data_IF_206456469361
#
_entry.id   IF_206456469361
#
_cell.length_a   1.000
_cell.length_b   1.000
_cell.length_c   1.000
_cell.angle_alpha   90.00
_cell.angle_beta   90.00
_cell.angle_gamma   90.00
#
_symmetry.space_group_name_H-M   'P 1'
#
loop_
_entity.id
_entity.type
_entity.pdbx_description
1 polymer ?
#
# COMPACT_ATOMS: atom_id res chain seq x y z
N UNK A 1 -6.68 12.47 -27.76
CA UNK A 1 -5.97 13.24 -26.22
C UNK A 1 -4.63 12.73 -25.87
N UNK A 2 -3.67 13.55 -25.22
CA UNK A 2 -2.23 12.89 -25.54
C UNK A 2 -1.74 12.50 -23.81
N UNK A 3 -1.02 11.20 -23.35
CA UNK A 3 -1.07 10.37 -22.91
C UNK A 3 0.57 11.18 -22.59
N UNK A 4 0.90 11.27 -20.95
CA UNK A 4 2.22 12.34 -20.38
C UNK A 4 3.23 11.04 -20.56
N UNK A 5 3.58 10.40 -21.62
CA UNK A 5 4.34 9.30 -21.44
C UNK A 5 5.91 9.34 -20.81
N UNK A 6 6.16 10.51 -20.95
CA UNK A 6 7.74 11.19 -20.23
C UNK A 6 7.11 11.41 -18.35
N UNK A 7 6.55 11.74 -18.09
CA UNK A 7 6.07 11.22 -16.74
C UNK A 7 5.66 9.81 -16.27
N UNK A 8 4.96 8.99 -17.18
CA UNK A 8 4.63 7.58 -16.81
C UNK A 8 5.71 6.85 -16.79
N UNK A 9 6.85 6.93 -17.97
CA UNK A 9 7.99 6.05 -17.81
C UNK A 9 9.05 6.93 -16.52
N UNK A 10 8.71 8.13 -15.97
CA UNK A 10 10.28 8.59 -15.15
C UNK A 10 9.36 8.19 -13.41
N UNK A 11 8.26 8.13 -13.38
CA UNK A 11 7.29 7.16 -12.46
C UNK A 11 8.11 5.81 -12.04
N UNK A 12 8.33 5.23 -13.15
CA UNK A 12 7.70 3.51 -13.04
C UNK A 12 8.45 2.64 -12.72
N UNK A 13 10.31 3.03 -12.61
CA UNK A 13 11.04 2.66 -11.42
C UNK A 13 10.05 2.93 -10.06
N UNK A 14 9.67 3.94 -9.48
CA UNK A 14 9.18 4.15 -8.17
C UNK A 14 7.84 3.02 -7.96
N UNK A 15 7.23 3.58 -9.09
CA UNK A 15 5.57 2.73 -8.64
C UNK A 15 6.17 1.31 -8.68
N UNK A 16 7.56 0.70 -9.19
CA UNK A 16 7.27 -1.05 -9.00
C UNK A 16 8.30 -1.44 -7.59
N UNK A 17 8.86 -0.37 -7.26
CA UNK A 17 9.08 -0.52 -5.98
C UNK A 17 7.86 -0.30 -4.57
N UNK A 18 7.54 0.54 -4.97
CA UNK A 18 5.73 0.63 -4.46
C UNK A 18 5.18 -1.10 -4.46
N UNK A 19 5.14 -1.40 -5.59
CA UNK A 19 4.69 -2.57 -5.92
C UNK A 19 5.07 -3.30 -4.66
N UNK A 20 6.35 -3.70 -4.58
CA UNK A 20 7.45 -4.39 -3.91
C UNK A 20 7.03 -4.66 -2.92
N UNK A 21 6.84 -2.81 -2.11
CA UNK A 21 6.30 -3.10 -0.32
C UNK A 21 5.00 -3.39 -0.09
N UNK A 22 4.45 -3.39 -1.18
CA UNK A 22 2.80 -3.54 -0.89
C UNK A 22 2.51 -5.38 -0.31
N UNK A 23 3.81 -5.84 -0.62
CA UNK A 23 4.22 -7.07 -0.09
C UNK A 23 4.52 -7.12 1.45
N UNK A 24 5.61 -6.57 1.98
CA UNK A 24 6.50 -6.19 2.36
C UNK A 24 5.35 -6.84 4.21
N UNK A 25 5.80 -7.42 4.38
CA UNK A 25 5.07 -8.00 6.17
C UNK A 25 6.08 -7.63 7.43
N UNK A 26 5.57 -6.97 7.91
CA UNK A 26 6.45 -6.47 9.68
C UNK A 26 6.07 -7.58 10.73
N UNK A 27 6.45 -7.63 11.48
CA UNK A 27 6.44 -8.43 12.74
C UNK A 27 5.07 -7.48 13.58
N UNK A 28 5.28 -6.56 13.78
CA UNK A 28 4.11 -5.80 14.19
C UNK A 28 2.92 -5.88 14.04
N UNK A 29 2.04 -7.33 15.28
CA UNK A 29 0.84 -7.19 15.30
C UNK A 29 0.23 -5.98 16.72
N UNK A 30 0.35 -4.83 15.96
CA UNK A 30 -0.71 -3.79 16.24
C UNK A 30 -2.55 -4.69 16.44
N UNK A 31 -3.26 -3.64 15.94
CA UNK A 31 -4.65 -3.54 15.83
C UNK A 31 -4.76 -4.45 14.27
N UNK A 32 -3.69 -4.71 13.56
CA UNK A 32 -3.64 -5.13 11.84
C UNK A 32 -3.62 -6.87 12.41
N UNK A 33 -4.10 -7.72 11.66
CA UNK A 33 -4.02 -9.51 12.06
C UNK A 33 -2.26 -9.22 11.93
N UNK A 34 -2.06 -10.68 12.79
CA UNK A 34 -0.93 -11.04 12.36
C UNK A 34 -0.33 -11.55 11.41
N UNK A 35 0.60 -10.82 10.52
CA UNK A 35 1.26 -10.53 8.78
C UNK A 35 0.40 -10.23 8.33
N UNK A 36 0.08 -9.43 8.41
CA UNK A 36 -0.71 -8.32 7.53
C UNK A 36 0.32 -7.19 6.54
N UNK A 37 0.88 -7.19 5.17
CA UNK A 37 0.73 -6.59 4.83
C UNK A 37 0.88 -5.07 5.32
N UNK A 38 2.43 -4.09 4.32
CA UNK A 38 2.20 -2.46 4.21
C UNK A 38 0.74 -2.09 3.45
N UNK A 39 0.54 -2.19 2.57
CA UNK A 39 -0.81 -2.20 1.79
C UNK A 39 -1.93 -2.43 2.73
N UNK A 40 -2.15 -3.83 3.13
CA UNK A 40 -3.27 -4.12 3.98
C UNK A 40 -3.64 -3.06 5.41
N UNK A 41 -2.02 -2.85 6.12
CA UNK A 41 -2.27 -1.78 7.11
C UNK A 41 -2.39 -0.22 6.73
N UNK A 42 -1.93 0.17 5.44
CA UNK A 42 -2.01 1.50 4.72
C UNK A 42 -3.74 1.70 4.21
N UNK A 43 -4.21 0.90 3.78
CA UNK A 43 -5.27 0.54 3.45
C UNK A 43 -6.25 1.08 4.39
N UNK A 44 -6.49 -0.17 5.26
CA UNK A 44 -7.43 0.54 6.36
C UNK A 44 -6.88 1.78 7.66
N UNK A 45 -6.28 1.89 7.72
CA UNK A 45 -5.86 3.69 8.20
C UNK A 45 -6.28 3.84 7.51
N UNK A 46 -5.92 4.36 6.12
CA UNK A 46 -6.85 5.47 5.02
C UNK A 46 -8.31 5.51 5.22
N UNK A 47 -8.85 4.01 5.30
CA UNK A 47 -10.15 4.21 4.93
C UNK A 47 -10.91 4.43 6.56
N UNK A 48 -10.05 3.64 7.53
CA UNK A 48 -10.32 4.57 9.34
C UNK A 48 -10.26 5.96 9.45
N UNK A 49 -9.26 6.87 8.94
CA UNK A 49 -9.13 8.01 8.94
C UNK A 49 -10.17 8.74 7.99
N UNK A 50 -10.53 8.79 6.77
CA UNK A 50 -11.59 9.00 6.03
C UNK A 50 -12.83 8.60 6.40
N UNK A 51 -13.70 7.98 7.33
CA UNK A 51 -14.75 7.36 8.16
C UNK A 51 -14.53 7.97 9.51
N UNK A 52 -13.67 8.97 10.10
CA UNK A 52 -13.78 9.90 11.18
C UNK A 52 -13.72 11.26 10.25
N UNK A 53 -14.13 11.45 9.60
CA UNK A 53 -14.09 12.25 8.46
C UNK A 53 -12.55 13.32 8.59
N UNK A 54 -11.67 12.66 7.93
CA UNK A 54 -10.31 13.29 7.44
C UNK A 54 -10.49 13.44 6.33
N UNK A 55 -9.73 14.83 5.84
CA UNK A 55 -9.73 15.15 4.29
C UNK A 55 -9.53 14.12 3.57
N UNK A 56 -10.02 14.33 2.25
CA UNK A 56 -9.20 13.04 1.42
C UNK A 56 -7.93 13.46 0.66
N UNK A 57 -7.40 14.85 0.94
CA UNK A 57 -6.69 15.59 -0.02
C UNK A 57 -5.29 15.62 1.15
N UNK A 58 -5.42 15.77 2.61
CA UNK A 58 -4.82 15.28 3.71
C UNK A 58 -4.37 13.83 3.87
N UNK A 59 -5.10 13.12 3.56
CA UNK A 59 -5.22 11.49 3.57
C UNK A 59 -4.20 11.13 2.41
N UNK A 60 -4.59 11.26 1.20
CA UNK A 60 -3.66 10.79 -0.35
C UNK A 60 -2.56 11.72 -0.13
N UNK A 61 -2.30 12.50 0.82
CA UNK A 61 -0.69 13.23 0.79
C UNK A 61 0.10 12.58 1.98
N UNK A 62 -0.11 12.13 2.78
CA UNK A 62 0.20 11.67 3.62
C UNK A 62 0.24 9.78 3.65
N UNK A 63 -0.56 9.13 2.64
CA UNK A 63 -0.26 7.59 2.16
C UNK A 63 0.66 7.91 0.80
N UNK A 64 0.77 8.87 -0.03
CA UNK A 64 1.78 9.06 -1.17
C UNK A 64 3.12 9.37 -0.19
N UNK A 65 3.42 9.70 0.75
CA UNK A 65 4.42 10.59 1.30
C UNK A 65 5.33 9.04 2.32
N UNK A 66 4.46 8.68 2.42
CA UNK A 66 4.37 7.19 3.63
C UNK A 66 4.97 6.18 2.43
N UNK A 67 4.09 6.18 1.29
CA UNK A 67 4.70 4.94 0.27
C UNK A 67 5.78 5.42 -0.04
N UNK A 68 6.16 6.57 -0.66
CA UNK A 68 7.40 6.69 -0.97
C UNK A 68 8.71 6.53 0.02
N UNK A 69 8.38 6.93 1.09
CA UNK A 69 9.37 6.33 2.17
C UNK A 69 10.01 4.92 2.00
N UNK A 70 8.71 4.23 2.42
CA UNK A 70 8.14 3.43 2.59
C UNK A 70 9.53 2.09 1.04
N UNK A 71 9.65 2.76 -0.09
CA UNK A 71 9.88 2.04 -1.04
C UNK A 71 11.16 1.74 -0.70
N UNK A 72 12.29 2.23 0.12
CA UNK A 72 13.76 2.07 0.68
C UNK A 72 13.83 1.95 1.84
N UNK A 73 12.75 2.09 2.69
CA UNK A 73 12.52 1.73 4.19
C UNK A 73 11.86 0.58 4.70
N UNK A 74 11.06 0.02 3.88
CA UNK A 74 10.19 -1.05 4.08
C UNK A 74 8.87 -0.89 4.92
N UNK A 75 9.20 -1.46 5.85
CA UNK A 75 8.97 -1.46 6.83
C UNK A 75 8.89 -0.43 8.37
N UNK A 76 10.09 0.37 7.64
CA UNK A 76 10.58 1.38 8.59
C UNK A 76 10.30 2.63 8.84
N UNK A 77 8.85 3.40 9.63
CA UNK A 77 8.19 4.26 9.49
C UNK A 77 8.84 4.93 10.58
N UNK A 78 8.24 6.32 10.61
CA UNK A 78 8.05 7.48 11.89
C UNK A 78 7.92 6.55 13.05
N UNK A 79 7.08 6.08 13.34
CA UNK A 79 6.69 5.44 14.89
C UNK A 79 7.85 4.19 15.03
N UNK A 80 8.25 3.55 14.45
CA UNK A 80 9.68 2.52 14.60
C UNK A 80 10.95 3.49 14.81
N UNK A 81 11.21 4.50 13.65
CA UNK A 81 12.26 5.11 14.30
C UNK A 81 12.13 5.86 15.94
N UNK A 82 11.00 6.14 15.89
CA UNK A 82 10.73 7.07 17.16
C UNK A 82 11.19 5.73 17.81
N UNK A 83 10.64 4.73 17.90
CA UNK A 83 10.56 3.47 18.90
C UNK A 83 12.10 3.21 18.63
N UNK A 84 12.68 3.42 17.74
CA UNK A 84 14.46 3.31 17.70
C UNK A 84 15.18 4.15 18.96
N UNK A 85 14.90 5.32 19.39
CA UNK A 85 15.57 6.51 19.81
C UNK A 85 15.38 7.86 19.39
N UNK A 86 14.97 7.44 18.10
CA UNK A 86 14.85 9.24 17.12
C UNK A 86 14.52 10.10 17.51
N UNK A 87 14.65 11.34 17.87
CA UNK A 87 13.60 12.66 17.93
C UNK A 87 12.68 12.62 16.45
N UNK A 88 11.25 13.07 16.60
CA UNK A 88 10.35 13.62 15.79
C UNK A 88 11.13 13.91 14.62
N UNK A 89 12.07 15.04 14.70
CA UNK A 89 13.02 15.77 14.04
C UNK A 89 13.98 15.01 12.74
N UNK A 90 14.87 13.95 13.64
CA UNK A 90 15.64 12.91 12.76
C UNK A 90 14.70 12.14 12.14
N UNK A 91 13.00 11.78 12.60
CA UNK A 91 12.83 10.48 11.93
C UNK A 91 12.63 11.18 10.88
N UNK A 92 11.76 12.49 10.58
CA UNK A 92 11.18 13.49 9.53
C UNK A 92 12.32 13.15 8.69
N UNK A 93 13.83 13.84 9.00
CA UNK A 93 14.84 13.74 8.47
C UNK A 93 15.63 12.28 7.48
N UNK A 94 15.16 10.84 8.52
CA UNK A 94 15.37 9.99 7.73
C UNK A 94 14.53 9.35 6.62
N UNK A 95 12.92 9.85 6.85
CA UNK A 95 12.34 9.55 6.03
C UNK A 95 12.24 10.73 4.40
N UNK A 96 12.86 11.49 4.79
CA UNK A 96 13.13 12.49 4.02
C UNK A 96 14.00 12.60 3.29
N UNK A 97 15.30 11.44 3.41
CA UNK A 97 16.38 10.91 2.52
C UNK A 97 15.86 9.99 2.11
N UNK A 98 15.24 9.01 2.18
CA UNK A 98 14.22 8.17 1.32
C UNK A 98 13.35 9.00 0.42
N UNK A 99 12.39 9.72 0.85
CA UNK A 99 11.93 10.19 -0.30
C UNK A 99 12.37 11.35 -1.40
N UNK A 100 13.78 11.40 -1.00
CA UNK A 100 14.79 12.49 -1.78
C UNK A 100 15.28 11.36 -3.16
N UNK A 101 15.36 10.10 -2.82
CA UNK A 101 16.11 9.06 -3.59
C UNK A 101 15.13 9.07 -4.41
N UNK A 102 13.68 9.31 -4.84
CA UNK A 102 13.25 9.56 -5.69
C UNK A 102 12.46 10.96 -6.54
N UNK A 103 12.92 11.85 -6.30
CA UNK A 103 13.13 13.19 -6.52
C UNK A 103 12.92 13.05 -8.19
N UNK A 104 13.64 12.39 -8.94
CA UNK A 104 13.86 12.41 -10.06
C UNK A 104 12.53 11.81 -11.00
N UNK A 105 11.62 10.97 -9.73
CA UNK A 105 10.51 10.12 -10.69
C UNK A 105 9.11 10.75 -10.11
N UNK A 106 9.30 12.08 -9.40
CA UNK A 106 8.06 12.81 -8.77
C UNK A 106 8.04 14.12 -9.82
N UNK A 107 6.87 14.52 -10.11
CA UNK A 107 6.42 15.85 -10.16
C UNK A 107 6.90 16.83 -9.48
N UNK A 108 6.80 18.19 -10.12
CA UNK A 108 7.11 19.37 -9.62
C UNK A 108 6.26 20.01 -8.42
N UNK A 109 4.85 19.37 -8.64
CA UNK A 109 4.30 20.26 -7.70
C UNK A 109 3.57 18.70 -6.56
N UNK A 110 4.32 17.07 -7.09
CA UNK A 110 4.08 16.42 -5.95
C UNK A 110 5.00 16.43 -4.92
N UNK A 111 6.67 16.33 -5.27
CA UNK A 111 7.82 15.92 -4.31
C UNK A 111 7.31 16.88 -3.54
N UNK A 112 7.48 18.74 -3.24
CA UNK A 112 7.35 19.39 -2.24
C UNK A 112 6.27 19.65 -1.24
N UNK A 113 4.85 18.73 -1.89
CA UNK A 113 3.70 18.07 -1.28
C UNK A 113 3.92 17.27 -0.24
N UNK A 114 4.52 15.71 -0.89
CA UNK A 114 4.86 14.67 0.26
C UNK A 114 6.09 15.23 0.61
N UNK A 115 7.19 15.89 0.79
CA UNK A 115 7.78 16.62 1.54
C UNK A 115 7.20 17.17 2.80
N UNK A 116 6.53 17.74 2.91
CA UNK A 116 5.59 18.72 3.68
C UNK A 116 4.82 18.01 4.82
N UNK A 117 4.51 16.40 4.63
CA UNK A 117 3.46 15.83 5.28
C UNK A 117 4.63 15.19 6.37
N UNK A 118 6.09 14.71 5.74
CA UNK A 118 6.83 14.04 6.76
C UNK A 118 6.29 14.59 7.87
N UNK A 119 7.18 15.25 9.02
CA UNK A 119 7.08 15.99 9.80
C UNK A 119 5.97 14.84 10.99
N UNK A 120 4.62 14.87 9.71
CA UNK A 120 3.22 14.13 10.50
C UNK A 120 3.21 12.98 10.31
N UNK A 121 4.18 12.57 9.71
CA UNK A 121 4.64 10.93 10.07
C UNK A 121 5.26 10.71 10.75
N UNK A 122 6.34 11.51 11.49
CA UNK A 122 7.45 10.90 12.00
C UNK A 122 6.56 11.46 13.53
N UNK A 123 5.56 11.84 13.90
CA UNK A 123 4.75 12.58 14.70
C UNK A 123 3.94 11.03 15.02
N UNK A 124 3.19 10.20 13.91
CA UNK A 124 2.14 9.40 13.74
C UNK A 124 2.62 8.83 15.41
N UNK A 125 1.65 8.45 16.39
CA UNK A 125 1.37 7.62 17.27
C UNK A 125 1.69 6.25 17.38
N UNK A 126 2.96 5.41 17.74
CA UNK A 126 2.81 3.97 17.72
C UNK A 126 1.89 3.18 18.58
N UNK A 127 1.59 2.53 17.67
CA UNK A 127 0.38 1.09 17.71
C UNK A 127 0.62 0.47 18.56
N UNK A 128 1.00 0.75 20.31
CA UNK A 128 1.36 -0.20 20.98
C UNK A 128 1.06 -1.35 21.08
N UNK A 129 2.05 -2.56 20.16
CA UNK A 129 1.90 -3.85 20.43
C UNK A 129 2.20 -4.58 21.88
N UNK A 130 2.63 -3.91 22.90
CA UNK A 130 2.15 -4.38 24.19
C UNK A 130 1.53 -3.71 25.32
N UNK A 131 1.00 -2.77 24.93
CA UNK A 131 -0.03 -1.93 26.35
C UNK A 131 1.10 -1.93 27.10
N UNK A 132 2.16 -1.21 27.14
CA UNK A 132 2.83 -1.01 28.21
C UNK A 132 3.80 0.73 27.89
N UNK A 133 3.48 1.51 28.77
CA UNK A 133 4.18 2.55 28.60
C UNK A 133 5.61 2.60 28.61
N UNK A 134 6.08 3.00 27.47
CA UNK A 134 7.75 3.24 27.52
C UNK A 134 8.46 4.03 28.59
N UNK A 135 7.31 5.00 29.64
CA UNK A 135 8.11 5.26 30.98
C UNK A 135 8.45 4.19 32.07
N UNK A 136 7.78 3.06 31.71
CA UNK A 136 7.88 2.26 32.90
C UNK A 136 9.05 0.79 32.74
N UNK A 137 9.64 0.88 31.41
CA UNK A 137 10.69 -0.10 31.36
C UNK A 137 11.79 -0.07 32.22
N UNK A 138 12.21 1.06 33.31
CA UNK A 138 13.20 1.00 33.80
C UNK A 138 13.42 0.29 35.24
N UNK A 139 11.78 -0.16 35.52
CA UNK A 139 11.49 -0.55 36.87
C UNK A 139 10.98 -1.55 36.68
N UNK A 140 10.81 -2.67 36.70
CA UNK A 140 9.82 -4.12 36.56
C UNK A 140 10.58 -5.06 37.13
N UNK A 141 10.57 -5.62 38.52
CA UNK A 141 10.96 -7.00 39.05
C UNK A 141 10.40 -8.06 38.27
N UNK A 142 11.07 -8.93 38.25
CA UNK A 142 10.66 -10.44 37.77
C UNK A 142 9.60 -10.36 38.16
N UNK A 143 8.59 -10.64 37.57
CA UNK A 143 7.53 -11.73 37.95
C UNK A 143 6.38 -11.70 36.93
N UNK A 144 5.94 -13.28 36.97
CA UNK A 144 5.09 -14.16 36.26
C UNK A 144 5.11 -14.16 34.62
N UNK A 145 5.56 -15.29 33.89
CA UNK A 145 5.35 -14.89 32.42
C UNK A 145 3.91 -15.60 31.85
N UNK A 146 2.94 -15.83 33.00
CA UNK A 146 2.00 -17.21 32.10
C UNK A 146 0.68 -16.23 32.39
N UNK A 147 0.03 -15.44 32.85
CA UNK A 147 -1.14 -14.54 33.34
C UNK A 147 -1.69 -13.21 32.41
N UNK A 148 -1.77 -13.89 31.02
CA UNK A 148 -1.94 -12.77 30.31
C UNK A 148 -3.66 -13.19 30.34
N UNK A 149 -4.45 -12.07 30.71
CA UNK A 149 -5.68 -11.99 30.38
C UNK A 149 -6.11 -11.73 29.55
N UNK A 150 -6.87 -12.08 28.56
CA UNK A 150 -6.88 -11.52 26.74
C UNK A 150 -8.04 -10.62 27.08
N UNK A 151 -7.32 -9.13 27.03
CA UNK A 151 -8.27 -7.86 27.47
C UNK A 151 -9.13 -7.39 26.00
N UNK A 152 -10.17 -7.53 26.09
CA UNK A 152 -11.07 -7.29 25.06
C UNK A 152 -10.41 -6.74 23.76
N UNK A 153 -11.09 -7.13 22.52
CA UNK A 153 -10.59 -7.01 21.44
C UNK A 153 -11.25 -5.50 21.22
N UNK A 154 -10.08 -4.36 20.89
CA UNK A 154 -10.65 -3.53 20.23
C UNK A 154 -11.08 -3.21 18.78
N UNK A 155 -12.48 -2.60 18.56
CA UNK A 155 -13.01 -2.87 17.12
C UNK A 155 -11.89 -2.42 15.92
N UNK A 156 -11.78 -3.04 14.84
CA UNK A 156 -10.83 -2.37 14.18
C UNK A 156 -11.88 -0.89 13.59
N UNK A 157 -11.22 0.17 13.72
CA UNK A 157 -11.34 1.26 13.17
C UNK A 157 -11.73 2.07 12.14
N UNK A 158 -11.29 0.59 10.72
CA UNK A 158 -12.42 0.54 9.40
C UNK A 158 -13.27 0.08 9.85
N UNK A 159 -13.97 0.93 9.12
CA UNK A 159 -14.92 0.04 7.91
C UNK A 159 -15.12 -1.81 7.62
N UNK A 160 -15.97 -2.07 8.35
CA UNK A 160 -15.78 -3.80 7.80
C UNK A 160 -15.89 -4.29 6.34
N UNK A 161 -16.00 -3.36 5.08
CA UNK A 161 -15.77 -3.80 3.93
C UNK A 161 -14.10 -4.04 3.93
N UNK A 162 -13.41 -3.16 4.63
CA UNK A 162 -11.89 -2.51 3.96
C UNK A 162 -11.23 -3.91 4.62
N UNK A 163 -11.56 -4.42 5.77
CA UNK A 163 -11.16 -5.94 6.15
C UNK A 163 -12.11 -7.20 5.47
N UNK A 164 -13.10 -6.70 4.86
CA UNK A 164 -12.89 -7.92 3.80
C UNK A 164 -12.52 -8.02 2.90
N UNK A 165 -11.91 -6.89 1.86
CA UNK A 165 -11.44 -6.48 0.81
C UNK A 165 -10.19 -7.34 1.01
N UNK A 166 -9.23 -6.88 2.32
CA UNK A 166 -8.30 -7.58 2.49
C UNK A 166 -8.09 -9.20 2.62
N UNK A 167 -9.02 -9.78 3.14
CA UNK A 167 -9.34 -11.02 3.38
C UNK A 167 -9.72 -11.65 1.90
N UNK A 168 -9.72 -10.92 1.07
CA UNK A 168 -10.29 -11.43 -0.47
C UNK A 168 -9.50 -11.55 -1.58
N UNK A 169 -8.84 -12.75 -2.09
CA UNK A 169 -8.04 -12.27 -3.34
C UNK A 169 -8.92 -12.12 -4.75
N UNK A 170 -7.51 -11.48 -5.52
CA UNK A 170 -7.97 -11.43 -6.50
C UNK A 170 -8.15 -12.23 -7.38
N UNK A 171 -8.80 -12.46 -8.42
CA UNK A 171 -9.06 -13.52 -9.37
C UNK A 171 -7.97 -14.33 -10.37
N UNK A 172 -6.35 -13.48 -10.05
CA UNK A 172 -5.23 -14.00 -10.46
C UNK A 172 -5.43 -12.99 -12.15
N UNK A 173 -4.77 -14.22 -13.25
CA UNK A 173 -5.02 -14.01 -14.76
C UNK A 173 -5.93 -14.63 -15.38
N UNK A 174 -6.79 -14.06 -16.14
CA UNK A 174 -7.90 -15.21 -16.25
C UNK A 174 -8.68 -14.41 -17.78
N UNK A 175 -8.90 -15.67 -18.15
CA UNK A 175 -9.42 -15.46 -19.75
C UNK A 175 -9.94 -16.64 -20.34
N UNK A 176 -11.31 -15.98 -20.93
CA UNK A 176 -12.80 -16.89 -21.43
C UNK A 176 -11.78 -17.66 -22.24
N UNK A 177 -12.19 -19.66 -21.61
CA UNK A 177 -11.75 -20.42 -22.55
C UNK A 177 -10.55 -21.19 -22.13
N UNK A 178 -9.95 -20.67 -21.25
CA UNK A 178 -8.34 -20.41 -20.52
C UNK A 178 -8.26 -21.36 -19.13
N UNK A 179 -7.80 -22.13 -18.57
CA UNK A 179 -7.65 -22.26 -16.96
C UNK A 179 -7.03 -20.86 -16.59
N UNK A 180 -7.74 -20.32 -15.46
CA UNK A 180 -6.93 -19.66 -14.47
C UNK A 180 -5.59 -19.81 -14.13
N UNK A 181 -4.25 -18.59 -13.66
CA UNK A 181 -3.31 -18.54 -13.50
C UNK A 181 -3.95 -17.91 -11.80
N UNK A 182 -3.29 -18.38 -10.92
CA UNK A 182 -3.39 -18.59 -9.21
C UNK A 182 -2.32 -18.32 -9.08
N UNK A 183 -1.49 -17.33 -8.45
CA UNK A 183 0.34 -17.12 -8.13
C UNK A 183 0.53 -16.28 -6.99
N UNK A 184 0.73 -17.74 -6.37
CA UNK A 184 0.90 -17.71 -4.41
C UNK A 184 1.73 -16.67 -4.11
N UNK A 185 1.72 -16.00 -2.94
CA UNK A 185 0.69 -15.42 -2.33
C UNK A 185 -0.22 -14.93 -3.35
N UNK A 186 -1.47 -14.77 -3.25
CA UNK A 186 -2.54 -13.88 -3.99
C UNK A 186 -1.87 -12.63 -3.36
N UNK A 187 -2.83 -11.46 -4.55
CA UNK A 187 -2.63 -10.36 -4.10
C UNK A 187 -4.37 -9.91 -3.62
N UNK A 188 -4.42 -9.43 -2.55
CA UNK A 188 -5.99 -8.81 -2.22
C UNK A 188 -6.08 -7.44 -2.75
N UNK A 189 -7.61 -7.32 -2.50
CA UNK A 189 -8.26 -6.27 -3.31
C UNK A 189 -7.70 -5.32 -2.42
N UNK A 190 -7.29 -5.27 -0.96
CA UNK A 190 -6.77 -4.08 0.15
C UNK A 190 -5.71 -3.80 -1.11
N UNK A 191 -4.78 -5.20 -0.65
CA UNK A 191 -3.22 -4.62 -1.22
C UNK A 191 -3.34 -3.31 -2.45
N UNK A 192 -4.20 -4.03 -4.00
CA UNK A 192 -4.39 -3.50 -4.80
C UNK A 192 -5.06 -2.11 -5.03
N UNK A 193 -6.11 -2.11 -4.12
CA UNK A 193 -6.54 -0.43 -4.19
C UNK A 193 -6.00 0.29 -3.95
N UNK A 194 -4.92 -0.07 -2.37
CA UNK A 194 -4.26 0.94 -2.01
C UNK A 194 -2.61 2.09 -3.03
N UNK A 195 -2.35 -0.12 -3.72
CA UNK A 195 -1.44 0.57 -4.88
C UNK A 195 -1.97 1.55 -5.67
N UNK A 196 -3.58 1.19 -5.59
CA UNK A 196 -4.04 2.30 -6.92
C UNK A 196 -4.21 3.48 -6.65
N UNK A 197 -4.68 3.74 -5.13
CA UNK A 197 -5.10 4.98 -5.00
C UNK A 197 -3.80 6.18 -4.50
N UNK A 198 -2.37 5.47 -4.31
CA UNK A 198 -1.13 5.84 -4.23
C UNK A 198 -0.33 6.13 -5.64
N UNK A 199 -0.41 5.14 -6.19
CA UNK A 199 0.04 5.57 -7.76
C UNK A 199 -0.74 6.71 -8.37
N UNK A 200 -2.16 6.70 -8.23
CA UNK A 200 -3.31 7.77 -8.87
C UNK A 200 -2.62 8.82 -8.00
N UNK A 201 -2.42 9.51 -7.18
CA UNK A 201 -1.93 10.61 -6.31
C UNK A 201 -0.53 10.50 -6.42
N UNK A 202 0.53 9.91 -6.99
CA UNK A 202 2.00 9.80 -7.91
C UNK A 202 1.76 10.83 -9.29
N UNK A 203 0.73 10.39 -9.36
CA UNK A 203 0.30 10.41 -11.11
C UNK A 203 -0.33 11.67 -11.42
N UNK A 204 -0.90 12.42 -10.53
CA UNK A 204 -2.13 13.47 -10.36
C UNK A 204 -1.87 14.46 -10.99
N UNK A 205 -0.85 14.94 -11.18
CA UNK A 205 -0.25 16.10 -12.02
C UNK A 205 0.02 15.87 -12.70
N UNK A 206 0.60 14.95 -13.66
CA UNK A 206 0.58 14.68 -14.88
C UNK A 206 -0.41 15.00 -15.52
N UNK A 207 -1.54 13.91 -15.12
CA UNK A 207 -2.95 14.03 -15.92
C UNK A 207 -3.66 15.74 -15.35
N UNK A 208 -3.50 16.31 -14.67
CA UNK A 208 -4.01 17.80 -14.11
C UNK A 208 -5.40 17.20 -13.37
N UNK A 209 -5.16 16.10 -12.54
CA UNK A 209 -6.18 15.70 -11.77
C UNK A 209 -5.99 16.03 -9.98
N UNK A 210 -6.74 15.78 -9.62
CA UNK A 210 -7.25 16.51 -7.65
C UNK A 210 -6.34 14.91 -7.22
N UNK A 211 -5.33 15.23 -6.68
CA UNK A 211 -4.72 13.89 -5.60
C UNK A 211 -5.52 13.30 -4.42
N UNK A 212 -6.47 13.92 -3.63
CA UNK A 212 -7.60 13.43 -3.14
C UNK A 212 -8.47 12.78 -4.03
N UNK A 213 -8.97 13.10 -4.85
CA UNK A 213 -10.41 12.82 -5.65
C UNK A 213 -9.82 11.32 -6.64
N UNK A 214 -8.33 11.52 -7.08
CA UNK A 214 -8.34 10.18 -7.42
C UNK A 214 -7.41 8.84 -6.55
N UNK A 215 -7.22 9.79 -5.44
CA UNK A 215 -6.94 8.69 -4.04
C UNK A 215 -8.40 8.13 -3.58
N UNK A 216 -9.35 8.72 -3.63
CA UNK A 216 -10.66 7.59 -3.39
C UNK A 216 -11.01 6.98 -4.28
N UNK A 217 -11.09 7.22 -5.45
CA UNK A 217 -11.38 6.53 -6.56
C UNK A 217 -10.80 5.05 -6.73
N UNK A 218 -9.47 5.24 -6.33
CA UNK A 218 -8.39 4.29 -6.16
C UNK A 218 -8.56 3.40 -4.56
N UNK A 219 -9.05 4.11 -3.99
CA UNK A 219 -9.19 2.86 -2.51
C UNK A 219 -10.93 2.44 -2.87
N UNK A 220 -11.42 2.99 -3.25
CA UNK A 220 -13.38 2.56 -3.10
C UNK A 220 -13.63 1.87 -4.92
N UNK A 221 -12.66 1.62 -5.50
CA UNK A 221 -13.42 1.10 -7.34
C UNK A 221 -13.81 -0.37 -7.12
N UNK A 222 -13.15 -1.00 -5.85
CA UNK A 222 -13.26 -2.61 -5.55
C UNK A 222 -14.80 -2.54 -5.03
N UNK A 223 -15.65 -1.94 -3.79
CA UNK A 223 -16.14 -1.84 -3.01
C UNK A 223 -17.04 -2.99 -2.85
N UNK A 224 -17.54 -3.16 -4.73
CA UNK A 224 -19.05 -4.20 -4.55
C UNK A 224 -17.85 -6.12 -3.92
N UNK A 225 -16.37 -5.64 -4.37
CA UNK A 225 -15.98 -6.66 -4.06
C UNK A 225 -15.89 -7.63 -2.30
N UNK A 226 -16.50 -6.50 -1.31
CA UNK A 226 -16.65 -6.65 -0.27
C UNK A 226 -17.41 -7.71 -0.21
N UNK A 227 -18.51 -7.93 -1.13
CA UNK A 227 -19.37 -9.09 -1.26
C UNK A 227 -19.27 -9.96 -2.31
N UNK A 228 -18.94 -9.89 -3.44
CA UNK A 228 -18.82 -10.23 -4.27
C UNK A 228 -17.35 -10.70 -4.77
N UNK A 229 -16.84 -11.98 -4.65
CA UNK A 229 -16.08 -12.77 -5.00
C UNK A 229 -15.74 -12.15 -6.54
N UNK A 230 -14.26 -12.07 -6.54
CA UNK A 230 -14.21 -11.73 -7.68
C UNK A 230 -13.40 -13.13 -8.81
N UNK A 231 -14.76 -13.05 -9.38
CA UNK A 231 -14.78 -13.93 -10.79
C UNK A 231 -13.59 -13.66 -11.62
N UNK A 232 -13.11 -12.52 -12.12
CA UNK A 232 -12.53 -12.19 -13.17
C UNK A 232 -13.03 -12.25 -14.43
N UNK A 233 -12.71 -12.17 -16.14
CA UNK A 233 -12.80 -11.87 -17.17
C UNK A 233 -14.10 -12.94 -17.52
N UNK A 234 -13.68 -14.30 -17.13
CA UNK A 234 -14.61 -15.71 -17.51
C UNK A 234 -15.57 -15.33 -16.60
N UNK A 235 -15.62 -14.73 -15.24
CA UNK A 235 -16.66 -14.72 -14.44
C UNK A 235 -17.64 -13.70 -14.82
N UNK A 236 -17.27 -12.55 -15.19
CA UNK A 236 -17.51 -11.50 -15.88
C UNK A 236 -18.41 -11.76 -16.89
N UNK A 237 -17.76 -12.38 -17.89
CA UNK A 237 -18.38 -12.90 -19.21
C UNK A 237 -19.84 -13.86 -18.73
N UNK A 238 -19.71 -14.83 -18.07
CA UNK A 238 -20.66 -15.88 -17.58
C UNK A 238 -22.09 -14.84 -16.68
N UNK A 239 -21.54 -13.73 -16.16
CA UNK A 239 -22.38 -12.88 -15.40
C UNK A 239 -23.25 -11.65 -16.35
N UNK A 240 -22.53 -11.71 -17.39
CA UNK A 240 -23.48 -10.89 -18.62
C UNK A 240 -24.18 -9.83 -18.31
N UNK A 241 -24.92 -9.21 -18.72
CA UNK A 241 -26.45 -8.53 -18.88
C UNK A 241 -26.64 -8.22 -16.98
N UNK A 242 -26.05 -9.24 -15.95
CA UNK A 242 -26.74 -9.00 -14.86
C UNK A 242 -25.09 -8.00 -14.03
N UNK A 243 -23.76 -8.25 -14.65
CA UNK A 243 -22.95 -7.67 -13.93
C UNK A 243 -23.26 -6.43 -13.35
N UNK A 244 -23.60 -5.85 -14.44
CA UNK A 244 -23.95 -4.58 -14.32
C UNK A 244 -25.03 -4.04 -13.08
N UNK A 245 -26.06 -4.45 -12.88
CA UNK A 245 -26.62 -4.39 -11.56
C UNK A 245 -26.28 -5.03 -10.44
N UNK A 246 -25.54 -6.35 -10.32
CA UNK A 246 -25.00 -6.86 -8.65
C UNK A 246 -24.35 -5.49 -8.89
N UNK A 247 -22.78 -5.40 -9.26
CA UNK A 247 -21.66 -4.45 -8.91
C UNK A 247 -22.49 -2.77 -8.42
N UNK A 248 -23.94 -2.36 -8.92
CA UNK A 248 -24.01 -0.78 -8.99
C UNK A 248 -24.34 -1.55 -7.21
N UNK A 249 -25.21 -2.26 -7.28
CA UNK A 249 -26.13 -2.64 -6.07
C UNK A 249 -25.78 -2.38 -4.71
N UNK A 250 -24.22 -4.02 -4.44
CA UNK A 250 -23.86 -3.43 -3.54
C UNK A 250 -22.23 -2.78 -3.66
N UNK A 251 -22.07 -1.67 -4.22
CA UNK A 251 -21.51 -0.25 -4.30
C UNK A 251 -22.49 0.37 -3.02
N UNK A 252 -23.20 0.77 -3.75
CA UNK A 252 -24.63 0.95 -3.13
C UNK A 252 -24.65 0.91 -1.29
N UNK A 253 -24.58 -0.56 -1.28
CA UNK A 253 -24.55 -1.26 -0.26
C UNK A 253 -23.18 -0.63 0.89
N UNK A 254 -22.56 -0.57 0.39
CA UNK A 254 -21.09 -0.79 0.91
C UNK A 254 -20.85 1.04 1.54
N UNK A 255 -21.25 1.87 0.41
CA UNK A 255 -21.31 3.10 0.32
C UNK A 255 -22.41 3.43 1.68
N UNK A 256 -23.12 3.26 2.12
CA UNK A 256 -24.28 3.44 2.93
C UNK A 256 -23.64 2.90 4.23
N UNK A 257 -22.61 2.79 4.90
CA UNK A 257 -21.57 2.57 5.80
C UNK A 257 -20.89 3.70 6.32
N UNK A 258 -20.51 4.81 5.03
CA UNK A 258 -19.48 5.40 5.63
C UNK A 258 -20.45 6.88 5.62
N UNK A 259 -19.59 7.70 6.12
CA UNK A 259 -20.30 9.45 6.96
C UNK A 259 -21.04 10.25 5.27
N UNK A 260 -22.12 10.54 5.29
CA UNK A 260 -22.69 11.08 4.20
C UNK A 260 -21.96 11.82 3.39
N UNK A 261 -21.36 13.08 3.49
CA UNK A 261 -20.36 13.26 3.08
C UNK A 261 -19.16 12.69 1.74
N UNK A 262 -19.01 12.27 2.74
CA UNK A 262 -18.16 10.74 1.87
C UNK A 262 -18.88 10.09 0.88
N UNK A 263 -19.91 9.69 1.29
CA UNK A 263 -20.49 8.73 0.47
C UNK A 263 -20.94 9.87 -0.68
N UNK A 264 -21.08 10.91 -0.79
CA UNK A 264 -21.85 11.61 -2.12
C UNK A 264 -20.45 11.76 -3.01
N UNK A 265 -19.76 11.97 -1.93
CA UNK A 265 -17.87 12.34 -3.12
C UNK A 265 -17.64 11.01 -3.55
N UNK A 266 -17.53 10.27 -2.95
CA UNK A 266 -17.45 8.99 -3.42
C UNK A 266 -18.17 8.26 -4.83
N UNK A 267 -19.39 8.21 -3.91
CA UNK A 267 -20.77 7.90 -5.34
C UNK A 267 -20.11 8.84 -6.76
N UNK A 268 -20.21 10.25 -6.25
CA UNK A 268 -20.01 10.93 -7.68
C UNK A 268 -18.66 10.94 -8.83
N UNK A 269 -17.50 10.29 -7.37
CA UNK A 269 -16.57 9.51 -8.27
C UNK A 269 -16.54 8.67 -9.00
N UNK A 270 -16.95 7.22 -8.90
CA UNK A 270 -17.31 5.78 -9.14
C UNK A 270 -18.25 6.22 -10.52
N UNK A 271 -19.12 7.17 -10.50
CA UNK A 271 -20.06 7.23 -11.46
C UNK A 271 -18.98 7.86 -12.65
N UNK A 272 -17.79 8.54 -12.26
CA UNK A 272 -16.95 9.06 -13.26
C UNK A 272 -15.80 8.69 -13.90
N UNK A 273 -15.83 7.32 -13.67
CA UNK A 273 -15.04 6.01 -13.61
C UNK A 273 -14.73 5.89 -15.22
N UNK A 274 -16.22 5.94 -15.87
CA UNK A 274 -15.98 5.66 -17.48
C UNK A 274 -15.98 6.89 -18.25
N UNK A 275 -16.02 8.02 -18.00
CA UNK A 275 -15.56 9.13 -18.52
C UNK A 275 -14.37 9.41 -18.46
N UNK A 276 -13.29 8.64 -19.78
CA UNK A 276 -11.86 8.86 -20.11
C UNK A 276 -11.15 9.96 -20.30
N UNK A 277 -12.59 11.12 -20.89
CA UNK A 277 -12.07 12.62 -20.37
C UNK A 277 -11.61 13.20 -19.10
N UNK A 278 -12.10 12.70 -17.91
CA UNK A 278 -11.95 13.40 -16.80
C UNK A 278 -10.59 12.91 -16.00
N UNK A 279 -9.90 14.27 -15.73
CA UNK A 279 -8.89 14.07 -15.41
C UNK A 279 -8.21 12.75 -14.38
N UNK A 280 -9.30 12.79 -13.15
CA UNK A 280 -9.54 12.05 -12.55
C UNK A 280 -9.40 10.56 -12.54
N UNK A 281 -10.24 10.61 -13.86
CA UNK A 281 -10.37 8.96 -14.48
C UNK A 281 -9.47 8.36 -15.03
N UNK A 282 -8.89 9.52 -15.83
CA UNK A 282 -7.47 9.15 -16.60
C UNK A 282 -6.57 8.77 -16.08
N UNK A 283 -6.13 9.55 -14.40
CA UNK A 283 -5.38 9.08 -13.48
C UNK A 283 -5.19 7.90 -12.71
N UNK A 284 -6.69 8.06 -12.60
CA UNK A 284 -6.64 6.04 -12.03
C UNK A 284 -6.45 5.22 -13.13
N UNK A 285 -7.26 5.18 -14.15
CA UNK A 285 -7.04 4.36 -14.97
C UNK A 285 -5.76 4.43 -15.60
N UNK A 286 -5.02 4.97 -15.12
CA UNK A 286 -3.28 4.75 -15.54
C UNK A 286 -2.83 3.87 -14.13
N UNK A 287 -3.50 4.45 -13.17
CA UNK A 287 -2.49 3.84 -11.50
C UNK A 287 -3.07 2.28 -11.97
N UNK A 288 -4.98 2.26 -11.93
CA UNK A 288 -4.83 0.55 -12.13
C UNK A 288 -4.46 -0.30 -13.35
N UNK A 289 -3.95 0.02 -14.13
CA UNK A 289 -3.56 -0.51 -15.74
C UNK A 289 -2.21 -1.11 -15.51
N UNK A 290 -1.58 0.09 -14.43
CA UNK A 290 0.12 0.01 -14.20
C UNK A 290 0.20 -0.64 -13.19
N UNK A 291 -0.81 -0.44 -11.94
CA UNK A 291 -0.88 -1.88 -11.18
C UNK A 291 -0.86 -3.02 -10.98
N UNK A 292 -1.74 -3.72 -11.93
CA UNK A 292 -1.76 -4.72 -12.62
C UNK A 292 -1.18 -5.60 -13.36
N UNK A 293 -0.46 -4.45 -14.15
CA UNK A 293 0.98 -4.62 -15.38
C UNK A 293 2.13 -4.91 -14.23
N UNK A 294 2.66 -4.42 -13.30
CA UNK A 294 3.59 -4.42 -11.92
C UNK A 294 3.50 -5.57 -11.58
N UNK A 295 2.05 -5.99 -11.02
CA UNK A 295 1.74 -7.09 -10.44
C UNK A 295 2.48 -8.51 -10.82
N UNK A 296 1.99 -8.60 -12.51
CA UNK A 296 2.22 -9.59 -13.16
C UNK A 296 3.95 -9.66 -13.29
N UNK A 297 4.31 -8.70 -13.81
CA UNK A 297 6.11 -8.50 -14.08
C UNK A 297 6.54 -8.82 -12.55
N UNK A 298 6.15 -8.27 -11.10
CA UNK A 298 6.32 -8.45 -10.25
C UNK A 298 6.76 -10.30 -9.92
N UNK A 299 6.12 -11.28 -10.34
CA UNK A 299 5.75 -12.53 -10.33
C UNK A 299 6.59 -12.65 -11.16
N UNK A 300 7.07 -12.47 -12.84
CA UNK A 300 7.90 -12.97 -14.01
C UNK A 300 9.29 -12.57 -13.38
N UNK A 301 9.46 -11.42 -12.60
CA UNK A 301 10.84 -11.62 -12.38
C UNK A 301 11.29 -12.39 -10.96
N UNK A 302 10.37 -12.76 -10.04
CA UNK A 302 10.75 -13.62 -8.89
C UNK A 302 10.82 -14.79 -9.19
N UNK A 303 10.56 -15.52 -10.33
CA UNK A 303 9.95 -16.85 -11.02
C UNK A 303 11.48 -16.85 -11.73
N UNK A 304 11.97 -15.87 -12.13
CA UNK A 304 13.38 -15.61 -13.20
C UNK A 304 14.40 -15.27 -12.11
N UNK A 305 14.62 -15.23 -10.74
CA UNK A 305 15.43 -14.91 -9.55
C UNK A 305 16.56 -15.90 -9.42
N UNK A 306 17.53 -15.31 -9.47
CA UNK A 306 18.76 -16.08 -9.44
C UNK A 306 20.07 -15.93 -8.94
N UNK A 307 20.76 -16.96 -8.26
CA UNK A 307 21.81 -16.38 -7.33
C UNK A 307 22.92 -15.48 -7.08
N UNK A 308 22.94 -15.43 -8.64
CA UNK A 308 24.01 -14.72 -9.63
C UNK A 308 23.27 -12.97 -9.38
N UNK A 309 22.27 -13.31 -9.28
CA UNK A 309 21.32 -11.41 -8.90
C UNK A 309 21.57 -11.35 -7.76
N UNK A 310 21.30 -12.75 -6.85
CA UNK A 310 21.46 -11.98 -5.43
C UNK A 310 23.11 -11.92 -4.91
N UNK A 311 23.65 -12.07 -5.30
CA UNK A 311 25.45 -11.98 -4.93
C UNK A 311 26.13 -11.05 -5.12
N UNK A 312 25.10 -10.89 -6.95
CA UNK A 312 26.35 -9.99 -7.66
C UNK A 312 25.67 -8.26 -8.15
N UNK A 313 24.57 -8.62 -8.26
CA UNK A 313 23.68 -7.24 -8.70
C UNK A 313 23.51 -6.51 -6.97
N UNK A 314 22.77 -7.41 -6.66
CA UNK A 314 22.31 -6.70 -4.68
C UNK A 314 22.71 -6.75 -3.84
N UNK A 315 24.03 -7.74 -4.42
CA UNK A 315 24.98 -6.91 -2.91
C UNK A 315 24.38 -7.99 -1.14
N UNK A 316 24.00 -8.87 -1.86
CA UNK A 316 23.44 -9.78 -0.61
C UNK A 316 24.40 -9.91 0.20
N UNK A 317 26.20 -10.28 0.16
CA UNK A 317 26.86 -10.07 1.24
C UNK A 317 27.66 -8.95 1.17
N UNK A 318 27.16 -7.52 1.04
CA UNK A 318 27.43 -6.47 0.90
C UNK A 318 28.66 -5.25 2.36
N UNK A 319 29.88 -4.90 1.70
CA UNK A 319 30.29 -4.65 2.85
C UNK A 319 30.26 -3.89 4.28
N UNK A 320 30.26 -4.27 5.00
CA UNK A 320 30.25 -4.18 6.90
C UNK A 320 31.72 -4.65 7.47
N UNK A 321 31.47 -4.23 8.69
CA UNK A 321 32.54 -4.65 9.48
C UNK A 321 33.42 -5.45 9.32
N UNK A 322 32.72 -6.40 9.59
CA UNK A 322 32.77 -8.26 9.35
C UNK A 322 32.88 -8.90 8.03
N UNK A 323 33.14 -8.58 7.24
CA UNK A 323 33.38 -8.19 5.47
C UNK A 323 34.55 -9.34 5.13
N UNK A 324 35.45 -9.13 5.96
CA UNK A 324 36.49 -10.06 5.61
C UNK A 324 36.52 -11.62 6.67
N UNK A 325 35.34 -11.48 7.43
CA UNK A 325 34.94 -13.03 8.10
C UNK A 325 33.99 -13.51 7.19
N UNK A 326 33.23 -12.49 6.10
CA UNK A 326 32.14 -13.63 5.61
C UNK A 326 32.95 -13.84 4.20
N UNK A 327 34.36 -12.98 3.66
CA UNK A 327 34.62 -13.54 2.55
C UNK A 327 35.77 -14.70 2.71
N UNK A 328 36.07 -15.31 3.97
CA UNK A 328 36.82 -16.11 4.57
C UNK A 328 36.05 -17.53 4.39
N UNK A 329 34.64 -17.32 4.74
CA UNK A 329 33.72 -18.16 5.25
C UNK A 329 32.97 -18.85 4.05
N UNK A 330 32.87 -17.45 2.72
CA UNK A 330 32.85 -18.07 1.31
C UNK A 330 33.44 -18.75 0.49
N UNK A 331 35.16 -18.06 0.81
CA UNK A 331 36.33 -19.48 0.44
C UNK A 331 36.60 -20.52 0.58
N UNK A 332 35.99 -20.83 1.94
CA UNK A 332 36.36 -21.93 2.77
C UNK A 332 35.02 -22.86 2.23
N UNK A 333 34.04 -22.40 1.86
CA UNK A 333 32.88 -22.85 1.44
C UNK A 333 32.79 -23.19 -0.08
N UNK A 334 33.59 -22.84 -0.78
CA UNK A 334 33.72 -22.87 -2.25
C UNK A 334 32.59 -22.43 -2.75
N UNK A 335 32.14 -21.57 -2.12
CA UNK A 335 30.64 -20.55 -2.28
C UNK A 335 30.57 -20.03 -3.26
N UNK A 336 32.01 -19.54 -3.81
CA UNK A 336 32.43 -18.30 -4.58
C UNK A 336 33.73 -18.49 -5.70
#
# INVERSE_FOLDING_TARGET
MEVPRDALRAALPLLREIGDLKRVRTADSGTSPAGASMAERAFRRSWAELARGGDPHEVAVRAGAAAVAGARLAGVDGPVLRRCGLTADEAADVLGRSVAQHADSLGQSTYPLLRAALPGLAEDPHEDLYGVPHEDLHEAPHGDPYGASYGSGGEDPAPRFAAALCAQPRAGATCPGRPRLMVEPPESHGDHCWAVAVYGVLLAEAFGAEPGDVFLLGLGHHLHNAVLPDAGFSGEELLGEHLTGVVARLTVEQLAVLPGPLTARLGSLLALREAAEAPVARAFHAADVLDRVLQVRHHARAAAFTAEQALDDLDLVHPCAVSGFHRAVLDAAEAV
#
